data_IF_517160488866
#
_entry.id   IF_517160488866
#
_cell.length_a   1.000
_cell.length_b   1.000
_cell.length_c   1.000
_cell.angle_alpha   90.00
_cell.angle_beta   90.00
_cell.angle_gamma   90.00
#
_symmetry.space_group_name_H-M   'P 1'
#
loop_
_entity.id
_entity.type
_entity.pdbx_description
1 polymer ?
#
# COMPACT_ATOMS: atom_id res chain seq x y z
N UNK A 1 -10.09 -5.74 -40.88
CA UNK A 1 -10.29 -3.98 -40.00
C UNK A 1 -9.00 -2.87 -40.20
N UNK A 2 -8.80 -2.40 -40.14
CA UNK A 2 -7.82 -1.66 -40.13
C UNK A 2 -6.66 -1.35 -38.97
N UNK A 3 -5.55 -1.37 -38.72
CA UNK A 3 -4.69 -1.84 -37.24
C UNK A 3 -5.40 0.04 -36.77
N UNK A 4 -5.83 -0.77 -35.31
CA UNK A 4 -5.47 0.66 -34.32
C UNK A 4 -4.70 1.57 -34.28
N UNK A 5 -4.65 2.94 -34.66
CA UNK A 5 -3.91 3.75 -34.59
C UNK A 5 -3.60 4.35 -33.09
N UNK A 6 -2.30 4.23 -32.77
CA UNK A 6 -2.50 4.46 -30.77
C UNK A 6 -1.71 6.45 -31.23
N UNK A 7 -2.60 6.67 -30.07
CA UNK A 7 -2.41 8.16 -30.55
C UNK A 7 -0.85 8.52 -29.88
N UNK A 8 -0.44 9.83 -30.13
CA UNK A 8 1.49 9.95 -29.54
C UNK A 8 1.13 10.38 -27.41
N UNK A 9 2.34 9.12 -27.31
CA UNK A 9 2.20 8.92 -25.90
C UNK A 9 3.09 10.67 -24.88
N UNK A 10 3.58 11.30 -25.63
CA UNK A 10 4.22 12.81 -25.47
C UNK A 10 3.03 13.50 -25.71
N UNK A 11 1.65 13.54 -26.04
CA UNK A 11 0.38 14.36 -25.92
C UNK A 11 -0.37 14.27 -24.27
N UNK A 12 -0.20 15.15 -23.51
CA UNK A 12 -0.19 15.29 -22.26
C UNK A 12 -1.46 16.47 -22.06
N UNK A 13 -2.30 17.11 -23.09
CA UNK A 13 -2.87 17.91 -23.35
C UNK A 13 -4.41 17.16 -22.28
N UNK A 14 -4.64 17.62 -21.53
CA UNK A 14 -5.80 17.38 -20.78
C UNK A 14 -5.67 15.96 -20.21
N UNK A 15 -4.41 15.49 -19.63
CA UNK A 15 -4.18 14.45 -19.01
C UNK A 15 -3.24 14.60 -17.38
N UNK A 16 -3.47 14.21 -16.70
CA UNK A 16 -4.33 12.99 -16.31
C UNK A 16 -5.40 13.20 -16.15
N UNK A 17 -6.55 12.36 -16.63
CA UNK A 17 -7.84 12.74 -16.75
C UNK A 17 -8.92 12.53 -15.55
N UNK A 18 -8.00 12.08 -14.16
CA UNK A 18 -8.69 11.41 -13.32
C UNK A 18 -8.04 12.20 -12.20
N UNK A 19 -7.93 13.28 -11.88
CA UNK A 19 -7.20 14.15 -11.33
C UNK A 19 -8.18 14.65 -9.96
N UNK A 20 -9.45 14.96 -10.48
CA UNK A 20 -10.65 15.32 -9.71
C UNK A 20 -10.95 13.87 -8.21
N UNK A 21 -10.19 12.64 -9.02
CA UNK A 21 -10.64 11.04 -8.07
C UNK A 21 -9.29 10.79 -7.58
N UNK A 22 -8.11 11.43 -8.30
CA UNK A 22 -6.86 11.01 -7.34
C UNK A 22 -6.60 11.27 -5.55
N UNK A 23 -6.64 10.52 -5.16
CA UNK A 23 -6.65 10.72 -3.54
C UNK A 23 -5.52 11.63 -3.19
N UNK A 24 -4.02 11.37 -3.50
CA UNK A 24 -3.13 11.97 -2.75
C UNK A 24 -2.77 13.57 -2.70
N UNK A 25 -3.94 13.89 -3.79
CA UNK A 25 -3.77 15.63 -3.94
C UNK A 25 -4.49 16.38 -3.30
N UNK A 26 -5.35 15.39 -2.32
CA UNK A 26 -6.47 16.05 -1.64
C UNK A 26 -6.12 16.43 -0.15
N UNK A 27 -6.35 17.45 0.23
CA UNK A 27 -6.13 17.86 2.02
C UNK A 27 -7.65 17.09 3.05
N UNK A 28 -7.20 17.27 3.79
CA UNK A 28 -8.53 17.43 4.85
C UNK A 28 -9.21 18.52 5.01
N UNK A 29 -10.16 18.19 5.05
CA UNK A 29 -11.30 19.18 5.28
C UNK A 29 -11.80 19.68 4.00
N UNK A 30 -10.89 18.95 2.43
CA UNK A 30 -11.88 19.37 1.59
C UNK A 30 -13.57 18.61 1.06
N UNK A 31 -13.87 19.75 0.42
CA UNK A 31 -15.25 19.02 -0.25
C UNK A 31 -16.39 19.94 0.46
N UNK A 32 -17.33 19.46 0.82
CA UNK A 32 -18.64 20.09 1.17
C UNK A 32 -18.43 19.87 2.79
N UNK A 33 -18.18 21.05 3.16
CA UNK A 33 -18.24 21.13 4.96
C UNK A 33 -19.28 20.76 6.14
N UNK A 34 -19.16 20.09 7.12
CA UNK A 34 -20.28 19.59 7.75
C UNK A 34 -21.07 20.93 8.19
N UNK A 35 -22.70 20.50 8.22
CA UNK A 35 -23.58 21.42 8.82
C UNK A 35 -23.78 21.82 9.98
N UNK A 36 -22.45 20.50 10.64
CA UNK A 36 -22.46 20.50 11.98
C UNK A 36 -20.49 20.56 12.70
N UNK A 37 -20.16 21.58 13.15
CA UNK A 37 -18.70 21.70 13.99
C UNK A 37 -18.63 21.26 15.07
N UNK A 38 -17.56 20.83 15.50
CA UNK A 38 -17.64 20.69 17.07
C UNK A 38 -17.26 22.30 17.56
N UNK A 39 -17.96 22.45 18.88
CA UNK A 39 -17.33 23.76 19.19
C UNK A 39 -16.65 23.97 20.31
N UNK A 40 -15.48 22.77 20.32
CA UNK A 40 -14.46 22.99 21.04
C UNK A 40 -13.76 20.98 21.27
N UNK A 41 -12.50 20.81 22.20
CA UNK A 41 -12.78 20.01 22.84
C UNK A 41 -11.75 19.94 24.06
N UNK A 42 -12.47 19.12 25.17
CA UNK A 42 -11.19 19.32 26.34
C UNK A 42 -9.96 18.35 26.24
N UNK A 43 -9.62 17.97 25.06
CA UNK A 43 -8.09 17.43 24.34
C UNK A 43 -8.24 18.20 23.32
N UNK A 44 -6.72 19.57 23.36
CA UNK A 44 -6.41 20.42 22.61
C UNK A 44 -5.95 19.72 21.08
N UNK A 45 -7.08 20.08 20.24
CA UNK A 45 -6.19 19.34 18.59
C UNK A 45 -5.74 20.19 17.74
N UNK A 46 -4.77 20.35 16.44
CA UNK A 46 -4.70 21.77 15.81
C UNK A 46 -6.21 21.73 14.61
N UNK A 47 -6.51 22.59 14.28
CA UNK A 47 -6.94 22.72 12.92
C UNK A 47 -6.45 23.49 11.60
N UNK A 48 -4.95 22.73 11.83
CA UNK A 48 -4.44 22.72 10.38
C UNK A 48 -5.25 21.66 9.72
N UNK A 49 -4.62 22.15 8.08
CA UNK A 49 -5.21 21.33 6.76
C UNK A 49 -4.16 20.12 6.46
N UNK A 50 -4.41 19.20 6.70
CA UNK A 50 -3.31 17.96 6.33
C UNK A 50 -3.35 17.44 4.82
N UNK A 51 -2.40 16.56 4.56
CA UNK A 51 -2.73 16.43 3.58
C UNK A 51 -3.69 14.66 3.41
N UNK A 52 -4.47 14.33 2.70
CA UNK A 52 -5.46 13.33 3.19
C UNK A 52 -4.50 12.30 2.60
N UNK A 53 -4.82 11.04 4.11
CA UNK A 53 -4.82 10.04 4.42
C UNK A 53 -5.84 9.20 3.37
N UNK A 54 -4.62 8.25 2.27
CA UNK A 54 -5.59 7.16 1.60
C UNK A 54 -5.17 5.92 1.41
N UNK A 55 -5.73 4.96 2.48
CA UNK A 55 -5.34 3.79 2.56
C UNK A 55 -6.38 2.06 2.20
N UNK A 56 -5.47 1.98 1.00
CA UNK A 56 -6.45 0.74 -0.12
C UNK A 56 -7.18 0.08 1.03
N UNK A 57 -8.48 -0.72 0.73
CA UNK A 57 -9.04 -1.63 1.39
C UNK A 57 -8.69 -2.73 1.75
N UNK A 58 -7.30 -3.17 0.88
CA UNK A 58 -6.64 -4.42 1.32
C UNK A 58 -5.44 -4.18 2.21
N UNK A 59 -5.50 -3.14 2.57
CA UNK A 59 -3.81 -2.27 3.71
C UNK A 59 -4.44 -2.52 4.65
N UNK A 60 -5.75 -1.81 4.40
CA UNK A 60 -6.40 -1.43 5.92
C UNK A 60 -7.16 -2.21 6.54
N UNK A 61 -7.72 -3.62 5.75
CA UNK A 61 -8.10 -4.58 6.08
C UNK A 61 -7.30 -5.67 6.91
N UNK A 62 -6.12 -5.39 6.61
CA UNK A 62 -4.92 -6.89 6.06
C UNK A 62 -4.78 -7.45 7.38
N UNK A 63 -5.03 -7.05 8.72
CA UNK A 63 -5.14 -7.75 9.88
C UNK A 63 -6.07 -8.02 10.51
N UNK A 64 -7.35 -8.03 9.67
CA UNK A 64 -9.04 -8.38 9.95
C UNK A 64 -9.08 -9.90 10.02
N UNK A 65 -9.74 -10.53 10.74
CA UNK A 65 -10.77 -11.48 10.46
C UNK A 65 -11.77 -11.19 9.12
N UNK A 66 -12.06 -12.37 8.89
CA UNK A 66 -12.77 -12.20 7.36
C UNK A 66 -14.13 -11.99 8.27
N UNK A 67 -14.71 -12.53 8.78
CA UNK A 67 -16.11 -12.62 9.34
C UNK A 67 -16.50 -10.48 9.49
N UNK A 68 -15.46 -9.98 10.41
CA UNK A 68 -15.36 -8.23 10.83
C UNK A 68 -14.92 -7.49 9.19
N UNK A 69 -14.35 -8.29 8.37
CA UNK A 69 -13.80 -7.66 7.21
C UNK A 69 -15.17 -8.01 6.34
N UNK A 70 -15.99 -8.83 6.18
CA UNK A 70 -17.22 -9.12 5.83
C UNK A 70 -18.15 -7.92 6.01
N UNK A 71 -18.46 -8.00 7.55
CA UNK A 71 -19.81 -7.16 8.21
C UNK A 71 -19.37 -5.16 8.08
N UNK A 72 -17.86 -5.31 7.80
CA UNK A 72 -17.66 -4.03 6.86
C UNK A 72 -17.82 -3.68 5.77
N UNK A 73 -17.86 -4.23 5.04
CA UNK A 73 -18.03 -4.39 3.64
C UNK A 73 -19.38 -4.48 2.94
N UNK A 74 -20.07 -5.32 4.49
CA UNK A 74 -21.52 -4.75 4.05
C UNK A 74 -22.47 -3.80 4.48
N UNK A 75 -21.94 -2.84 5.21
CA UNK A 75 -22.36 -1.81 5.90
C UNK A 75 -21.29 -0.75 5.97
N UNK A 76 -20.04 -0.26 5.18
CA UNK A 76 -19.11 0.31 5.17
C UNK A 76 -19.25 2.04 5.88
N UNK A 77 -20.46 2.37 5.97
CA UNK A 77 -20.72 3.54 6.11
C UNK A 77 -20.72 3.90 7.89
N UNK A 78 -21.07 2.43 8.31
CA UNK A 78 -21.39 2.28 10.29
C UNK A 78 -20.32 2.10 10.57
N UNK A 79 -18.91 2.37 9.81
CA UNK A 79 -17.69 2.22 10.38
C UNK A 79 -16.62 3.19 10.40
N UNK A 80 -15.77 3.72 10.88
CA UNK A 80 -14.65 4.60 10.65
C UNK A 80 -13.45 3.81 10.79
N UNK A 81 -12.64 3.57 10.32
CA UNK A 81 -11.03 3.28 10.81
C UNK A 81 -10.19 4.34 11.24
N UNK A 82 -10.01 4.54 12.78
CA UNK A 82 -9.12 4.93 13.40
C UNK A 82 -7.02 4.54 13.20
N UNK A 83 -6.56 5.10 12.39
CA UNK A 83 -5.33 4.92 12.00
C UNK A 83 -4.32 5.52 12.82
N UNK A 84 -3.75 5.27 13.94
CA UNK A 84 -2.55 6.00 14.83
C UNK A 84 -1.52 6.12 13.42
N UNK A 85 -1.18 7.58 13.87
CA UNK A 85 -0.23 7.97 13.30
C UNK A 85 0.94 6.94 13.67
N UNK A 86 2.11 6.50 12.90
CA UNK A 86 3.27 4.98 12.90
C UNK A 86 2.54 3.99 13.27
N UNK A 87 1.21 4.18 12.84
CA UNK A 87 0.64 2.19 13.11
C UNK A 87 1.16 1.41 12.71
N UNK A 88 1.07 0.44 13.70
CA UNK A 88 1.67 -0.84 13.48
C UNK A 88 1.31 -1.71 14.67
N UNK A 89 2.61 -2.78 14.94
CA UNK A 89 2.45 -3.28 16.13
C UNK A 89 2.83 -2.88 17.85
N UNK A 90 3.83 -2.13 17.45
CA UNK A 90 4.51 -1.48 18.30
C UNK A 90 4.05 0.06 19.02
N UNK A 91 3.09 0.26 17.70
CA UNK A 91 2.03 1.27 18.65
C UNK A 91 1.37 0.90 19.57
N UNK A 92 0.67 -0.43 19.62
CA UNK A 92 -0.20 -1.19 20.60
C UNK A 92 0.72 -1.61 21.84
N UNK A 93 1.90 -1.54 21.57
CA UNK A 93 2.79 -2.91 22.31
C UNK A 93 2.73 -0.74 23.54
N UNK A 94 3.11 0.04 22.81
CA UNK A 94 3.50 1.13 23.56
C UNK A 94 2.08 1.67 23.98
N UNK A 95 0.92 1.60 23.74
CA UNK A 95 -0.14 2.19 23.80
C UNK A 95 -1.24 1.39 24.38
N UNK A 96 -1.06 0.29 24.82
CA UNK A 96 -2.17 -1.02 25.25
C UNK A 96 -3.87 -1.04 25.50
N UNK A 97 -3.68 0.64 26.05
CA UNK A 97 -5.40 0.93 25.94
C UNK A 97 -5.32 2.00 24.81
N UNK A 98 -5.11 1.94 23.61
CA UNK A 98 -5.14 3.03 22.62
C UNK A 98 -6.59 3.30 22.04
N UNK A 99 -7.53 2.12 22.12
CA UNK A 99 -8.78 2.00 22.10
C UNK A 99 -9.70 2.81 22.83
N UNK A 100 -9.14 2.54 24.40
CA UNK A 100 -9.87 3.99 25.44
C UNK A 100 -9.52 5.53 24.99
N UNK A 101 -8.18 5.12 24.79
CA UNK A 101 -7.56 6.77 24.64
C UNK A 101 -8.87 7.59 23.83
N UNK A 102 -8.96 6.41 22.18
CA UNK A 102 -9.67 7.46 21.08
C UNK A 102 -10.93 7.71 22.03
N UNK A 103 -11.53 6.47 22.58
CA UNK A 103 -12.84 6.74 23.00
C UNK A 103 -13.21 7.99 23.74
N UNK A 104 -12.13 8.07 24.51
CA UNK A 104 -12.51 9.13 25.58
C UNK A 104 -11.94 10.86 25.04
N UNK A 105 -11.35 10.91 23.80
CA UNK A 105 -11.31 11.47 22.89
C UNK A 105 -12.34 12.13 21.99
N UNK A 106 -13.18 11.07 21.77
CA UNK A 106 -13.89 11.24 20.80
C UNK A 106 -15.46 11.77 21.41
N UNK A 107 -15.07 11.09 22.72
CA UNK A 107 -16.58 11.44 23.84
C UNK A 107 -16.11 12.85 24.01
N UNK A 108 -15.23 13.30 24.40
CA UNK A 108 -14.47 14.63 24.88
C UNK A 108 -14.64 16.11 23.66
N UNK A 109 -15.04 15.12 22.48
CA UNK A 109 -15.31 16.50 21.48
C UNK A 109 -16.45 17.53 21.72
N UNK A 110 -16.46 18.60 22.09
CA UNK A 110 -18.19 19.00 22.03
C UNK A 110 -18.52 19.31 20.67
N UNK A 111 -20.03 18.17 20.87
CA UNK A 111 -20.30 18.43 19.51
C UNK A 111 -21.56 17.71 19.93
N UNK A 112 -23.33 18.16 19.55
CA UNK A 112 -24.24 17.73 19.88
C UNK A 112 -25.43 16.13 20.36
N UNK A 113 -25.07 15.82 18.55
CA UNK A 113 -25.14 14.33 18.66
C UNK A 113 -24.20 13.74 18.19
N UNK A 114 -23.21 12.84 19.24
CA UNK A 114 -22.18 11.63 18.55
C UNK A 114 -22.80 10.29 18.54
N UNK A 115 -24.17 10.23 18.88
CA UNK A 115 -24.65 8.91 19.05
C UNK A 115 -23.85 7.88 20.08
N UNK A 116 -23.74 6.65 19.94
CA UNK A 116 -23.42 5.69 21.33
C UNK A 116 -21.82 5.09 20.81
N UNK A 117 -21.01 6.11 20.67
CA UNK A 117 -19.80 5.48 20.37
C UNK A 117 -19.15 4.50 20.92
N UNK A 118 -18.54 3.50 20.10
CA UNK A 118 -18.11 2.31 20.79
C UNK A 118 -16.47 2.20 19.67
N UNK A 119 -15.46 1.59 20.34
CA UNK A 119 -14.75 1.47 19.49
C UNK A 119 -13.53 0.71 19.82
N UNK A 120 -13.22 -0.08 19.44
CA UNK A 120 -12.55 -1.53 19.96
C UNK A 120 -11.37 -2.22 18.74
N UNK A 121 -10.76 -2.78 19.04
CA UNK A 121 -9.63 -3.66 18.45
C UNK A 121 -10.03 -5.04 17.71
N UNK A 122 -10.01 -4.92 16.01
CA UNK A 122 -10.07 -6.28 15.56
C UNK A 122 -8.73 -7.60 15.92
N UNK A 123 -9.58 -8.09 17.15
CA UNK A 123 -8.48 -9.14 17.20
C UNK A 123 -8.36 -9.86 16.58
N UNK A 124 -6.87 -9.83 16.25
CA UNK A 124 -5.80 -10.50 15.24
C UNK A 124 -7.07 -11.94 14.61
N UNK A 125 -6.79 -12.03 13.85
CA UNK A 125 -6.78 -12.89 12.92
C UNK A 125 -6.26 -14.21 12.86
N UNK A 126 -6.42 -15.38 13.81
CA UNK A 126 -5.13 -16.41 14.80
C UNK A 126 -4.95 -16.82 13.18
N UNK A 127 -3.80 -16.44 12.65
CA UNK A 127 -3.06 -17.25 11.40
C UNK A 127 -3.01 -18.96 11.84
N UNK A 128 -3.72 -19.90 11.25
CA UNK A 128 -3.80 -20.94 11.76
C UNK A 128 -2.09 -21.52 11.22
N UNK A 129 -1.62 -22.10 12.64
CA UNK A 129 0.06 -22.60 12.91
C UNK A 129 0.22 -23.46 11.50
N UNK A 130 -0.33 -23.73 10.69
CA UNK A 130 -0.21 -24.63 9.47
C UNK A 130 0.93 -24.39 8.58
N UNK A 131 1.20 -22.99 8.40
CA UNK A 131 1.96 -22.20 7.99
C UNK A 131 3.67 -22.11 8.17
N UNK A 132 3.99 -22.61 9.47
CA UNK A 132 4.95 -22.64 9.78
C UNK A 132 6.44 -23.58 10.08
N UNK A 133 5.67 -24.57 8.50
CA UNK A 133 7.25 -25.45 8.00
C UNK A 133 8.13 -23.84 6.97
N UNK A 134 7.89 -22.68 6.78
CA UNK A 134 9.34 -22.27 6.82
C UNK A 134 10.25 -21.60 7.94
N UNK A 135 11.12 -22.77 7.86
CA UNK A 135 12.57 -22.25 9.24
C UNK A 135 13.32 -21.19 8.77
N UNK A 136 12.78 -20.25 7.14
CA UNK A 136 13.88 -19.28 6.81
C UNK A 136 13.56 -17.91 7.07
N UNK A 137 14.01 -17.50 8.14
CA UNK A 137 14.06 -16.61 8.78
C UNK A 137 12.37 -15.71 9.02
N UNK A 138 13.22 -15.23 10.56
CA UNK A 138 11.79 -14.58 11.08
C UNK A 138 12.32 -13.17 10.66
N UNK A 139 11.50 -12.79 9.79
CA UNK A 139 11.03 -11.40 9.37
C UNK A 139 9.84 -11.08 10.48
N UNK A 140 10.80 -10.56 11.43
CA UNK A 140 10.10 -9.85 12.66
C UNK A 140 9.15 -9.13 11.76
N UNK A 141 8.13 -9.09 12.37
CA UNK A 141 6.57 -8.93 11.55
C UNK A 141 7.34 -6.75 12.06
N UNK A 142 7.41 -6.22 11.15
CA UNK A 142 8.06 -4.75 11.10
C UNK A 142 7.41 -4.45 12.47
N UNK A 143 7.60 -3.56 13.25
CA UNK A 143 7.34 -2.90 14.53
C UNK A 143 6.58 -1.73 13.26
N UNK A 144 6.44 -0.88 12.26
CA UNK A 144 5.57 -0.78 11.68
C UNK A 144 4.73 -1.28 10.47
N UNK A 145 4.69 -2.43 10.42
CA UNK A 145 4.19 -3.26 9.37
C UNK A 145 2.55 -2.60 8.75
N UNK A 146 1.84 -3.39 7.70
CA UNK A 146 0.59 -2.84 7.86
C UNK A 146 -0.28 -2.14 8.44
N UNK A 147 -1.16 -1.53 8.57
CA UNK A 147 -1.78 -0.91 9.53
C UNK A 147 -2.94 -1.57 10.12
N UNK A 148 -3.03 -1.52 11.25
CA UNK A 148 -3.55 -1.67 12.88
C UNK A 148 -4.80 -0.95 12.85
N UNK A 149 -5.63 -0.88 12.11
CA UNK A 149 -6.86 0.31 12.54
C UNK A 149 -7.62 -0.11 13.77
N UNK A 150 -8.41 0.51 14.86
CA UNK A 150 -9.41 0.70 15.86
C UNK A 150 -10.26 1.36 14.51
N UNK A 151 -11.62 0.14 15.12
CA UNK A 151 -12.54 0.34 14.62
C UNK A 151 -13.37 1.34 15.78
N UNK A 152 -14.21 2.03 14.71
CA UNK A 152 -15.31 3.27 15.43
C UNK A 152 -16.97 2.76 14.71
N UNK A 153 -17.42 2.96 15.54
CA UNK A 153 -18.82 2.56 15.55
C UNK A 153 -19.99 2.95 16.61
N UNK A 154 -20.95 3.40 16.23
CA UNK A 154 -22.38 3.36 16.91
C UNK A 154 -22.50 5.19 16.50
N UNK A 155 -21.30 5.98 15.98
CA UNK A 155 -21.32 7.71 15.65
C UNK A 155 -22.56 8.01 15.48
N UNK A 156 -23.24 8.91 15.05
CA UNK A 156 -24.38 9.65 14.84
C UNK A 156 -24.10 9.98 12.88
N UNK A 157 -25.02 10.25 11.95
CA UNK A 157 -24.20 10.56 10.37
C UNK A 157 -23.80 11.71 10.53
N UNK A 158 -24.14 12.71 11.22
CA UNK A 158 -23.32 14.12 11.19
C UNK A 158 -22.09 14.15 11.88
N UNK A 159 -22.13 13.90 13.10
CA UNK A 159 -20.65 13.02 13.66
C UNK A 159 -19.79 12.41 12.55
N UNK A 160 -19.80 11.61 12.15
CA UNK A 160 -19.37 10.26 11.44
C UNK A 160 -18.61 10.95 9.88
N UNK A 161 -19.85 12.58 9.15
CA UNK A 161 -19.21 13.33 8.40
C UNK A 161 -18.10 14.31 9.05
N UNK A 162 -18.00 14.76 10.32
CA UNK A 162 -17.39 15.29 10.93
C UNK A 162 -16.10 15.35 10.54
N UNK A 163 -15.99 13.80 11.68
CA UNK A 163 -14.96 13.00 11.57
C UNK A 163 -14.26 13.07 10.40
N UNK A 164 -14.90 12.30 9.40
CA UNK A 164 -14.11 12.44 8.00
C UNK A 164 -13.75 13.51 7.22
N UNK A 165 -14.23 14.08 7.58
CA UNK A 165 -13.83 15.52 6.89
C UNK A 165 -12.75 16.68 7.15
N UNK A 166 -12.39 16.60 8.53
CA UNK A 166 -11.79 16.93 9.65
C UNK A 166 -10.20 15.67 9.46
N UNK A 167 -10.47 14.52 9.43
CA UNK A 167 -9.92 13.49 9.16
C UNK A 167 -8.83 13.34 9.87
N UNK A 168 -7.66 13.95 9.77
CA UNK A 168 -6.54 14.09 11.00
C UNK A 168 -7.14 14.90 12.32
N UNK A 169 -6.44 14.31 13.52
CA UNK A 169 -6.52 15.03 14.55
C UNK A 169 -5.16 14.52 15.47
N UNK A 170 -4.54 15.39 15.68
CA UNK A 170 -3.26 15.71 16.06
C UNK A 170 -3.36 16.23 17.37
N UNK A 171 -3.23 15.31 18.29
CA UNK A 171 -3.80 15.95 19.81
C UNK A 171 -1.88 15.57 20.78
N UNK A 172 -2.05 16.72 21.41
CA UNK A 172 -1.44 17.42 22.18
C UNK A 172 -0.04 15.78 23.37
N UNK A 173 -1.16 14.99 23.19
CA UNK A 173 -1.14 14.27 24.30
C UNK A 173 -0.09 12.93 23.73
N UNK A 174 0.30 13.25 22.26
CA UNK A 174 1.45 12.31 21.56
C UNK A 174 -0.02 11.18 20.64
N UNK A 175 -0.57 10.75 20.67
CA UNK A 175 -1.71 10.20 19.61
C UNK A 175 -2.59 11.22 19.03
N UNK A 176 -1.67 10.53 17.25
CA UNK A 176 -2.52 11.11 16.04
C UNK A 176 -3.34 10.31 15.52
N UNK A 177 -4.72 10.56 15.52
CA UNK A 177 -5.37 9.83 14.75
C UNK A 177 -5.82 10.49 13.17
N UNK A 178 -5.90 9.64 12.47
CA UNK A 178 -6.16 9.44 10.98
C UNK A 178 -7.56 8.45 10.83
N UNK A 179 -8.94 9.33 11.07
CA UNK A 179 -9.79 9.19 11.03
C UNK A 179 -10.37 8.79 8.83
N UNK A 180 -9.98 7.42 9.06
CA UNK A 180 -10.24 6.98 7.11
C UNK A 180 -11.84 6.67 7.31
N UNK A 181 -12.56 6.61 5.75
CA UNK A 181 -13.90 5.70 5.27
C UNK A 181 -13.09 4.50 5.82
N UNK A 182 -13.74 3.34 6.03
CA UNK A 182 -13.80 2.05 5.20
C UNK A 182 -14.62 1.82 3.77
N UNK A 183 -14.03 1.67 2.43
CA UNK A 183 -14.46 1.63 1.12
C UNK A 183 -13.58 0.02 0.15
N UNK A 184 -14.82 -0.82 0.00
CA UNK A 184 -14.35 -2.25 -0.24
C UNK A 184 -13.67 -1.96 -1.52
N UNK A 185 -14.18 -0.59 -2.03
CA UNK A 185 -13.94 -0.49 -3.79
C UNK A 185 -12.39 0.25 -3.78
N UNK A 186 -11.96 0.89 -2.62
CA UNK A 186 -10.44 1.47 -2.62
C UNK A 186 -8.99 0.52 -2.68
N UNK A 187 -8.78 0.61 -4.15
CA UNK A 187 -8.04 -0.42 -4.28
C UNK A 187 -6.48 1.16 -4.51
N UNK A 188 -5.14 0.45 -4.39
CA UNK A 188 -4.12 1.16 -4.48
C UNK A 188 -3.90 1.70 -5.60
N UNK A 189 -3.84 3.12 -6.06
CA UNK A 189 -3.52 3.81 -6.93
C UNK A 189 -1.73 3.74 -7.62
N UNK A 190 -1.08 3.05 -6.31
CA UNK A 190 0.06 2.81 -6.63
C UNK A 190 0.44 1.61 -7.80
N UNK A 191 1.06 1.91 -8.90
CA UNK A 191 0.98 0.41 -9.75
C UNK A 191 2.54 0.16 -9.45
N UNK A 192 3.35 0.73 -9.75
CA UNK A 192 4.65 0.20 -9.26
C UNK A 192 5.98 1.45 -9.45
N UNK A 193 7.33 1.00 -8.93
CA UNK A 193 8.10 1.67 -8.66
C UNK A 193 9.81 1.59 -9.79
N UNK A 194 9.71 2.19 -10.54
CA UNK A 194 11.11 2.11 -11.41
C UNK A 194 12.34 2.70 -10.61
N UNK A 195 13.46 2.28 -10.85
CA UNK A 195 14.54 2.61 -10.42
C UNK A 195 15.84 2.67 -11.65
N UNK A 196 16.84 3.77 -11.63
CA UNK A 196 18.32 3.01 -12.46
C UNK A 196 19.13 4.53 -12.55
N UNK A 197 19.66 4.90 -13.37
CA UNK A 197 20.51 6.01 -13.49
C UNK A 197 20.24 7.62 -14.32
N UNK A 198 18.84 7.07 -15.07
CA UNK A 198 17.79 7.47 -15.39
C UNK A 198 16.99 8.62 -14.86
N UNK A 199 16.75 8.10 -13.46
CA UNK A 199 15.66 8.70 -12.59
C UNK A 199 16.55 9.41 -11.69
N UNK A 200 15.65 10.54 -12.53
CA UNK A 200 16.28 12.35 -12.02
C UNK A 200 14.65 12.89 -11.34
N UNK A 201 15.25 13.91 -11.08
CA UNK A 201 13.83 15.33 -10.73
C UNK A 201 13.91 16.06 -11.24
N UNK A 202 13.46 15.99 -12.71
CA UNK A 202 13.65 16.87 -13.96
C UNK A 202 12.49 16.29 -14.66
N UNK A 203 11.27 17.27 -15.02
CA UNK A 203 9.69 17.14 -15.38
C UNK A 203 10.09 16.90 -17.14
N UNK A 204 11.49 16.88 -17.81
CA UNK A 204 11.20 16.24 -19.30
C UNK A 204 11.75 15.18 -19.22
N UNK A 205 12.13 14.79 -18.37
CA UNK A 205 12.92 12.73 -18.28
C UNK A 205 11.70 12.48 -17.61
N UNK A 206 10.78 12.91 -16.65
CA UNK A 206 9.66 12.18 -16.02
C UNK A 206 8.33 12.21 -17.18
N UNK A 207 8.31 13.00 -18.46
CA UNK A 207 7.70 13.35 -19.36
C UNK A 207 7.91 12.08 -19.98
N UNK A 208 9.04 12.27 -20.71
CA UNK A 208 9.91 10.93 -21.53
C UNK A 208 9.43 9.61 -20.59
N UNK A 209 9.56 9.15 -19.71
CA UNK A 209 9.86 7.99 -18.87
C UNK A 209 8.17 7.41 -19.22
N UNK A 210 7.43 8.58 -18.45
CA UNK A 210 6.18 8.39 -18.76
C UNK A 210 5.49 8.10 -19.89
N UNK A 211 5.88 8.93 -20.94
CA UNK A 211 5.08 8.46 -22.42
C UNK A 211 5.75 7.25 -22.83
N UNK A 212 7.04 6.88 -22.98
CA UNK A 212 7.70 5.36 -23.09
C UNK A 212 7.49 3.90 -22.34
N UNK A 213 6.52 4.82 -21.06
CA UNK A 213 6.09 3.25 -19.83
C UNK A 213 4.26 3.12 -20.78
N UNK A 214 3.93 4.23 -21.19
CA UNK A 214 2.80 4.10 -21.66
C UNK A 214 3.03 3.37 -22.87
N UNK A 215 3.71 3.64 -24.25
CA UNK A 215 3.53 3.17 -25.29
C UNK A 215 4.65 2.07 -25.03
N UNK A 216 5.04 1.52 -24.66
CA UNK A 216 5.28 0.23 -24.13
C UNK A 216 4.00 -1.03 -23.54
N UNK A 217 3.19 -0.20 -22.76
CA UNK A 217 2.05 -0.81 -22.22
C UNK A 217 0.88 -0.56 -23.11
N UNK A 218 0.69 -0.04 -24.24
CA UNK A 218 0.10 -0.01 -25.47
C UNK A 218 0.30 -0.76 -26.31
N UNK A 219 1.34 -1.04 -26.27
CA UNK A 219 2.24 -2.54 -27.57
C UNK A 219 2.17 -3.88 -27.21
N UNK A 220 1.96 -3.96 -25.93
CA UNK A 220 1.93 -5.11 -25.07
C UNK A 220 0.48 -6.29 -25.11
N UNK A 221 0.59 -7.09 -26.17
CA UNK A 221 -0.73 -7.96 -26.42
C UNK A 221 -1.26 -8.58 -25.03
N UNK A 222 -0.67 -8.88 -24.15
CA UNK A 222 -1.09 -9.65 -22.81
C UNK A 222 -1.35 -8.41 -22.32
N UNK A 223 -0.74 -7.35 -22.04
CA UNK A 223 -1.96 -6.47 -21.39
C UNK A 223 -3.26 -6.01 -22.01
N UNK A 224 -3.19 -5.70 -23.30
CA UNK A 224 -4.20 -5.78 -23.69
C UNK A 224 -5.21 -6.64 -23.59
N UNK A 225 -4.98 -7.66 -23.98
CA UNK A 225 -5.89 -8.54 -23.72
C UNK A 225 -6.23 -8.98 -22.61
N UNK A 226 -5.63 -8.59 -20.94
CA UNK A 226 -6.18 -9.11 -19.78
C UNK A 226 -7.41 -7.50 -19.40
N UNK A 227 -6.83 -6.10 -19.80
CA UNK A 227 -7.49 -5.01 -19.91
C UNK A 227 -8.79 -5.33 -20.34
N UNK A 228 -8.78 -6.12 -21.66
CA UNK A 228 -10.05 -6.31 -22.50
C UNK A 228 -10.80 -7.21 -21.43
N UNK A 229 -10.29 -8.21 -20.96
CA UNK A 229 -11.14 -9.24 -20.00
C UNK A 229 -11.82 -8.26 -18.74
N UNK A 230 -10.81 -7.31 -18.31
CA UNK A 230 -11.22 -6.20 -16.84
C UNK A 230 -12.62 -5.94 -17.72
N UNK A 231 -12.22 -4.83 -18.87
CA UNK A 231 -13.76 -3.85 -19.45
C UNK A 231 -14.57 -5.03 -19.76
N UNK A 232 -14.67 -6.44 -20.43
CA UNK A 232 -15.80 -6.68 -21.16
C UNK A 232 -16.46 -7.08 -19.76
N UNK A 233 -15.56 -7.68 -18.42
CA UNK A 233 -16.18 -8.05 -17.21
C UNK A 233 -17.19 -6.90 -16.41
N UNK A 234 -16.85 -5.86 -17.24
CA UNK A 234 -17.56 -4.38 -16.68
C UNK A 234 -18.89 -4.14 -17.60
N UNK A 235 -19.27 -5.04 -18.90
CA UNK A 235 -20.02 -4.66 -19.53
C UNK A 235 -19.34 -3.63 -20.64
N UNK A 236 -18.37 -3.23 -20.72
CA UNK A 236 -17.73 -2.75 -21.83
C UNK A 236 -16.78 -3.33 -22.79
N UNK A 237 -17.45 -3.33 -24.15
CA UNK A 237 -16.97 -3.62 -25.04
C UNK A 237 -16.19 -2.86 -26.36
N UNK A 238 -14.76 -3.18 -26.48
CA UNK A 238 -14.05 -2.56 -27.54
C UNK A 238 -13.05 -3.18 -28.11
N UNK A 239 -12.13 -2.04 -28.69
CA UNK A 239 -10.97 -2.60 -29.46
C UNK A 239 -10.27 -2.41 -28.31
N UNK A 240 -8.58 -3.78 -28.06
CA UNK A 240 -8.27 -3.73 -26.95
C UNK A 240 -7.06 -3.03 -26.55
N UNK A 241 -6.37 -2.56 -28.01
CA UNK A 241 -5.41 -1.25 -27.69
C UNK A 241 -6.40 0.00 -27.54
N UNK A 242 -7.46 0.76 -28.24
CA UNK A 242 -8.17 1.59 -27.35
C UNK A 242 -8.46 1.83 -26.06
N UNK A 243 -8.96 0.34 -25.37
CA UNK A 243 -9.09 -0.03 -24.27
C UNK A 243 -7.42 0.62 -23.39
N UNK A 244 -7.15 0.07 -23.55
CA UNK A 244 -5.24 0.28 -23.14
C UNK A 244 -4.85 1.49 -22.75
N UNK A 245 -5.04 2.57 -23.98
CA UNK A 245 -4.80 3.75 -23.83
C UNK A 245 -5.87 4.20 -22.79
N UNK A 246 -7.16 4.12 -22.98
CA UNK A 246 -8.35 4.63 -21.95
C UNK A 246 -7.87 4.82 -20.74
N UNK A 247 -7.04 3.36 -20.86
CA UNK A 247 -6.78 2.94 -19.13
C UNK A 247 -5.84 3.97 -18.35
N UNK A 248 -4.73 4.43 -19.35
CA UNK A 248 -3.29 4.72 -19.03
C UNK A 248 -3.51 6.47 -19.07
N UNK A 249 -4.42 6.92 -19.14
CA UNK A 249 -4.99 8.49 -19.47
C UNK A 249 -5.29 9.24 -17.86
N UNK A 250 -5.12 8.01 -17.03
CA UNK A 250 -5.06 8.86 -15.45
C UNK A 250 -3.48 8.54 -15.03
N UNK A 251 -2.77 8.08 -15.60
CA UNK A 251 -1.34 7.47 -15.29
C UNK A 251 -0.58 8.75 -15.06
N UNK A 252 -0.01 8.95 -13.78
CA UNK A 252 1.01 9.87 -13.77
C UNK A 252 2.68 9.36 -13.19
N UNK A 253 3.57 9.76 -13.25
CA UNK A 253 4.55 9.65 -13.14
C UNK A 253 5.41 10.40 -12.00
N UNK A 254 5.78 9.81 -10.51
CA UNK A 254 6.46 11.02 -9.80
C UNK A 254 7.63 10.46 -9.02
N UNK A 255 8.51 11.54 -9.04
CA UNK A 255 9.88 11.43 -8.53
C UNK A 255 9.72 11.66 -7.58
N UNK A 256 10.54 10.33 -6.05
CA UNK A 256 10.53 10.24 -4.85
C UNK A 256 12.14 9.83 -5.02
N UNK A 257 12.38 10.98 -3.92
CA UNK A 257 13.67 10.35 -3.28
C UNK A 257 13.74 8.97 -2.13
N UNK A 258 14.58 7.58 -2.01
CA UNK A 258 14.54 6.76 -1.12
C UNK A 258 15.57 7.01 -0.89
N UNK A 259 15.38 6.83 1.19
CA UNK A 259 16.20 6.28 1.66
C UNK A 259 16.19 4.73 2.30
N UNK A 260 17.06 3.63 1.07
CA UNK A 260 17.04 2.58 1.46
C UNK A 260 17.30 1.97 2.97
N UNK A 261 17.20 1.06 3.79
CA UNK A 261 17.16 0.58 5.06
C UNK A 261 18.88 0.39 4.82
N UNK A 262 20.02 -0.12 3.71
CA UNK A 262 21.01 0.01 3.63
C UNK A 262 21.88 0.81 3.07
N UNK A 263 20.96 2.57 3.46
CA UNK A 263 21.28 4.34 3.65
C UNK A 263 22.04 3.75 1.86
N UNK A 264 21.39 2.31 1.00
CA UNK A 264 21.59 3.04 -0.66
C UNK A 264 20.31 4.04 -0.88
N UNK A 265 20.48 5.12 -1.49
CA UNK A 265 20.03 6.10 -1.62
C UNK A 265 19.80 5.98 -3.51
N UNK A 266 18.93 5.64 -3.42
CA UNK A 266 18.27 5.83 -5.06
C UNK A 266 16.81 6.44 -5.14
N UNK A 267 16.67 6.91 -5.86
CA UNK A 267 15.66 7.96 -6.18
C UNK A 267 15.12 6.93 -7.41
N UNK A 268 13.32 6.81 -7.09
CA UNK A 268 12.28 6.12 -7.63
C UNK A 268 11.56 6.95 -8.40
N UNK A 269 11.52 6.79 -9.60
CA UNK A 269 9.67 7.22 -10.36
C UNK A 269 8.63 5.37 -9.64
N UNK A 270 7.82 6.68 -9.44
CA UNK A 270 6.59 5.86 -8.80
C UNK A 270 5.81 6.59 -9.85
N UNK A 271 4.85 5.40 -10.48
CA UNK A 271 4.30 5.33 -11.28
C UNK A 271 2.70 4.65 -10.50
N UNK A 272 1.96 5.80 -10.85
CA UNK A 272 0.45 6.03 -10.09
C UNK A 272 -0.56 6.07 -11.07
N UNK A 273 -1.75 5.79 -11.03
CA UNK A 273 -2.83 5.76 -11.83
C UNK A 273 -4.16 5.57 -11.21
N UNK A 274 -5.18 5.64 -11.60
CA UNK A 274 -6.76 5.25 -11.23
C UNK A 274 -6.89 3.73 -11.83
N UNK A 275 -7.53 2.89 -10.59
CA UNK A 275 -7.32 1.36 -10.93
C UNK A 275 -8.50 1.00 -11.99
N UNK A 276 -8.51 0.32 -13.21
CA UNK A 276 -9.49 0.20 -13.91
C UNK A 276 -10.37 -0.57 -13.02
N UNK A 277 -10.35 -1.37 -12.19
CA UNK A 277 -11.61 -2.02 -11.70
C UNK A 277 -11.24 -2.51 -10.01
N UNK A 278 -12.19 -2.58 -9.47
CA UNK A 278 -12.54 -3.14 -8.07
C UNK A 278 -11.49 -4.44 -7.62
N UNK A 279 -11.69 -5.26 -8.78
CA UNK A 279 -10.76 -6.72 -8.39
C UNK A 279 -9.21 -6.05 -8.21
N UNK A 280 -9.21 -6.71 -6.94
CA UNK A 280 -7.54 -6.77 -6.74
C UNK A 280 -6.63 -7.26 -7.20
N UNK A 281 -6.99 -8.69 -7.38
CA UNK A 281 -5.75 -9.77 -8.28
C UNK A 281 -5.77 -9.62 -9.53
N UNK A 282 -7.19 -8.57 -9.92
CA UNK A 282 -6.69 -8.62 -11.59
C UNK A 282 -5.76 -6.67 -11.58
N UNK A 283 -5.74 -6.28 -10.77
CA UNK A 283 -4.96 -5.13 -10.43
C UNK A 283 -3.48 -5.53 -10.38
N UNK A 284 -3.05 -6.42 -9.82
CA UNK A 284 -1.98 -6.64 -9.30
C UNK A 284 -1.92 -7.72 -10.49
N UNK A 285 -2.29 -8.46 -11.80
CA UNK A 285 -2.16 -8.93 -12.31
C UNK A 285 -1.78 -8.03 -13.72
N UNK A 286 -2.31 -6.62 -13.72
CA UNK A 286 -1.75 -6.08 -14.23
C UNK A 286 -0.61 -5.07 -14.03
N UNK A 287 0.12 -4.99 -13.10
CA UNK A 287 1.50 -4.66 -12.29
C UNK A 287 2.30 -5.68 -12.23
N UNK A 288 1.75 -6.64 -12.45
CA UNK A 288 2.77 -8.05 -12.83
C UNK A 288 3.31 -7.80 -14.50
N UNK A 289 2.21 -7.60 -15.86
CA UNK A 289 2.69 -7.42 -16.26
C UNK A 289 3.41 -6.19 -16.72
N UNK A 290 3.13 -5.53 -15.83
CA UNK A 290 4.12 -3.91 -16.36
C UNK A 290 5.56 -3.81 -16.11
N UNK A 291 5.91 -5.00 -14.75
CA UNK A 291 6.90 -5.06 -14.24
C UNK A 291 7.88 -5.80 -15.39
N UNK A 292 7.12 -6.73 -15.92
CA UNK A 292 8.13 -7.49 -17.20
C UNK A 292 8.45 -6.83 -18.78
N UNK A 293 7.71 -5.42 -18.38
CA UNK A 293 8.25 -5.03 -19.75
C UNK A 293 9.35 -4.16 -19.46
N UNK A 294 10.31 -3.92 -21.05
CA UNK A 294 11.77 -3.48 -21.19
C UNK A 294 11.48 -2.26 -21.43
N UNK A 295 11.62 -1.45 -20.60
CA UNK A 295 11.20 0.23 -20.82
C UNK A 295 12.51 0.70 -20.97
N UNK A 296 13.26 1.21 -22.17
CA UNK A 296 14.67 2.50 -22.12
C UNK A 296 14.18 3.88 -22.62
N UNK A 297 14.69 4.65 -21.53
CA UNK A 297 14.37 5.95 -21.61
C UNK A 297 15.80 6.76 -21.84
N UNK A 298 15.86 7.62 -22.95
CA UNK A 298 17.63 7.95 -23.89
C UNK A 298 18.83 6.74 -23.84
N UNK A 299 18.26 5.67 -24.24
CA UNK A 299 19.34 4.22 -23.74
C UNK A 299 19.31 3.71 -22.62
N UNK A 300 18.91 4.16 -21.33
CA UNK A 300 19.12 4.21 -20.12
C UNK A 300 17.50 3.02 -20.06
N UNK A 301 17.57 1.82 -18.82
CA UNK A 301 16.44 1.03 -18.77
C UNK A 301 15.88 1.16 -17.47
N UNK A 302 14.67 1.38 -17.12
CA UNK A 302 14.39 1.73 -16.52
C UNK A 302 14.41 0.37 -15.20
N UNK A 303 14.66 0.37 -14.21
CA UNK A 303 14.46 -1.48 -13.63
C UNK A 303 13.40 -1.20 -12.67
N UNK A 304 12.68 -2.40 -12.69
CA UNK A 304 11.44 -2.48 -11.35
C UNK A 304 12.31 -2.77 -10.25
N UNK A 305 11.17 -1.97 -9.11
CA UNK A 305 11.31 -2.21 -7.45
C UNK A 305 10.56 -3.13 -7.43
N UNK A 306 10.26 -4.50 -6.79
CA UNK A 306 9.67 -4.83 -6.11
C UNK A 306 8.67 -4.80 -5.14
N UNK A 307 9.27 -4.24 -4.55
CA UNK A 307 8.59 -2.81 -3.34
C UNK A 307 8.00 -1.77 -4.00
N UNK A 308 6.71 -1.82 -3.15
CA UNK A 308 5.79 -0.51 -2.98
C UNK A 308 6.66 0.19 -2.01
N UNK A 309 6.51 1.54 -2.07
CA UNK A 309 7.19 2.42 -1.46
C UNK A 309 6.05 3.11 -0.74
N UNK A 310 6.13 2.93 0.01
CA UNK A 310 4.77 3.96 1.41
C UNK A 310 5.70 4.16 2.64
N UNK A 311 4.55 4.93 3.04
CA UNK A 311 5.13 6.04 3.95
C UNK A 311 4.49 5.29 5.35
N UNK A 312 5.59 4.32 6.10
CA UNK A 312 5.19 3.77 7.71
C UNK A 312 4.46 4.60 8.72
N UNK A 313 4.82 5.88 8.72
CA UNK A 313 4.16 6.56 9.52
C UNK A 313 2.35 6.79 9.48
N UNK A 314 2.21 7.69 8.09
CA UNK A 314 0.75 8.00 7.71
C UNK A 314 0.26 6.62 7.23
N UNK A 315 0.81 6.07 6.25
CA UNK A 315 0.64 4.47 5.65
C UNK A 315 0.02 4.91 4.14
N UNK A 316 -0.01 6.32 3.90
CA UNK A 316 0.08 6.26 2.44
C UNK A 316 1.03 5.58 1.61
N UNK A 317 0.83 5.37 0.38
CA UNK A 317 1.66 5.17 -0.67
C UNK A 317 2.22 5.77 -1.82
N UNK A 318 2.02 7.37 -1.90
CA UNK A 318 2.41 7.67 -2.51
C UNK A 318 4.28 8.38 -2.56
N UNK A 319 4.42 8.50 -1.12
CA UNK A 319 5.76 8.52 -0.58
C UNK A 319 6.67 7.81 0.69
N UNK A 320 7.54 7.79 0.67
CA UNK A 320 8.33 7.06 1.91
C UNK A 320 8.32 7.88 3.48
N UNK A 321 8.28 6.94 4.10
CA UNK A 321 8.52 7.21 5.43
C UNK A 321 9.54 8.66 6.15
N UNK A 322 10.63 9.18 5.50
CA UNK A 322 11.15 10.20 5.46
C UNK A 322 11.18 11.61 4.99
N UNK A 323 9.92 11.65 3.43
CA UNK A 323 9.30 12.51 3.21
C UNK A 323 7.89 13.05 3.26
N UNK A 324 7.52 12.15 4.72
CA UNK A 324 5.72 12.12 4.79
C UNK A 324 5.96 13.91 5.73
N UNK A 325 4.24 14.18 4.48
CA UNK A 325 4.27 16.26 4.72
C UNK A 325 3.91 16.49 5.97
N UNK A 326 3.31 15.62 6.98
CA UNK A 326 2.77 15.94 8.17
C UNK A 326 3.60 16.62 9.33
N UNK A 327 4.76 16.46 9.42
CA UNK A 327 5.75 17.16 10.20
C UNK A 327 6.07 18.73 10.07
N UNK A 328 5.72 18.71 8.29
CA UNK A 328 5.95 19.93 7.57
C UNK A 328 4.81 20.98 7.19
N UNK A 329 3.90 20.46 7.75
CA UNK A 329 2.59 21.39 7.74
C UNK A 329 2.16 22.42 8.23
N UNK A 330 2.27 22.48 9.87
CA UNK A 330 2.56 23.48 10.64
C UNK A 330 2.94 23.56 11.89
N UNK A 331 3.79 24.42 12.12
CA UNK A 331 4.70 24.66 13.47
C UNK A 331 3.86 24.61 14.78
N UNK A 332 2.36 24.40 14.66
CA UNK A 332 1.63 23.27 15.56
C UNK A 332 1.74 22.09 15.40
N UNK A 333 1.82 21.20 15.02
CA UNK A 333 1.80 19.86 14.73
C UNK A 333 2.95 19.03 16.12
N UNK A 334 1.82 18.71 16.72
CA UNK A 334 1.97 17.83 18.03
C UNK A 334 2.13 16.44 17.73
N UNK A 335 2.94 15.77 16.83
CA UNK A 335 3.66 14.54 16.26
C UNK A 335 5.14 14.81 16.46
N UNK A 336 6.04 13.74 16.11
CA UNK A 336 7.39 13.65 16.15
C UNK A 336 7.68 14.71 14.88
N UNK A 337 8.73 15.23 14.83
CA UNK A 337 9.41 16.32 14.31
C UNK A 337 9.99 15.26 12.76
N UNK A 338 10.25 15.67 11.59
CA UNK A 338 10.87 15.18 10.89
C UNK A 338 12.40 14.79 11.43
N UNK A 339 13.21 15.22 12.22
CA UNK A 339 14.32 14.84 12.97
C UNK A 339 14.20 13.66 13.78
N UNK A 340 13.38 13.68 14.40
CA UNK A 340 12.80 12.68 15.60
C UNK A 340 12.44 11.24 14.75
N UNK A 341 11.88 11.12 13.49
CA UNK A 341 11.13 10.05 12.49
C UNK A 341 12.54 9.89 11.89
N UNK A 342 13.77 10.80 11.85
CA UNK A 342 15.10 10.16 11.00
C UNK A 342 15.86 9.61 11.94
N UNK A 343 15.93 10.26 13.10
CA UNK A 343 16.97 9.24 14.54
C UNK A 343 15.94 7.90 14.95
N UNK A 344 14.71 8.06 14.77
CA UNK A 344 14.31 6.35 15.04
C UNK A 344 14.40 5.60 14.04
N UNK A 345 14.22 6.00 12.69
CA UNK A 345 14.32 5.20 11.45
C UNK A 345 15.95 4.51 11.77
N UNK A 346 17.10 5.39 11.87
CA UNK A 346 18.52 4.78 12.28
C UNK A 346 18.64 3.91 13.36
N UNK A 347 17.61 3.99 14.60
CA UNK A 347 17.87 3.08 15.69
C UNK A 347 16.85 1.76 15.57
N UNK A 348 16.15 2.04 14.68
CA UNK A 348 15.23 0.83 14.17
C UNK A 348 15.60 0.13 13.10
N UNK A 349 16.30 0.21 12.26
CA UNK A 349 17.08 -0.05 10.98
C UNK A 349 18.23 -0.53 11.45
N UNK A 350 19.41 -0.37 12.43
CA UNK A 350 20.46 -1.05 12.70
C UNK A 350 20.26 -2.69 12.87
N UNK A 351 20.61 -3.53 12.06
CA UNK A 351 20.84 -4.64 12.26
C UNK A 351 21.50 -5.26 13.60
N UNK A 352 21.38 -5.70 14.85
CA UNK A 352 21.95 -5.87 15.70
C UNK A 352 22.58 -7.27 15.10
N UNK A 353 24.13 -7.24 14.55
CA UNK A 353 24.73 -7.83 14.32
C UNK A 353 24.69 -9.30 15.59
N UNK A 354 23.94 -10.73 15.02
CA UNK A 354 23.92 -11.40 15.29
C UNK A 354 25.08 -12.37 15.21
N UNK A 355 25.86 -12.54 16.14
CA UNK A 355 27.43 -12.92 16.22
C UNK A 355 27.36 -14.53 15.43
N UNK A 356 27.91 -14.13 14.52
CA UNK A 356 28.02 -15.54 14.01
C UNK A 356 28.87 -16.62 14.57
N UNK A 357 28.28 -17.32 15.57
CA UNK A 357 28.57 -18.42 16.29
C UNK A 357 29.58 -19.32 15.41
N UNK A 358 31.21 -18.83 14.52
CA UNK A 358 31.93 -19.84 14.18
C UNK A 358 31.50 -21.23 14.82
N UNK A 359 31.02 -22.52 14.32
CA UNK A 359 31.05 -23.22 14.68
C UNK A 359 32.43 -23.67 14.53
N UNK A 360 32.73 -24.01 15.83
CA UNK A 360 34.28 -24.65 15.29
C UNK A 360 34.25 -26.27 15.38
N UNK A 361 34.65 -26.31 14.01
CA UNK A 361 34.64 -28.14 13.16
C UNK A 361 35.84 -28.98 14.09
N UNK A 362 34.96 -29.67 15.44
CA UNK A 362 35.30 -30.64 15.56
C UNK A 362 35.33 -32.05 15.07
N UNK A 363 36.24 -31.85 14.09
CA UNK A 363 37.43 -33.51 13.63
C UNK A 363 37.12 -34.17 14.38
N UNK A 364 36.42 -35.43 13.76
CA UNK A 364 36.63 -36.68 14.51
C UNK A 364 36.84 -37.85 12.96
N UNK A 365 37.42 -38.87 13.26
CA UNK A 365 37.64 -39.67 11.94
C UNK A 365 37.54 -41.23 12.39
N UNK A 366 36.61 -42.27 11.13
CA UNK A 366 37.03 -43.34 11.36
C UNK A 366 35.88 -44.59 11.60
N UNK A 367 35.41 -44.80 10.15
CA UNK A 367 34.03 -45.94 10.97
C UNK A 367 33.82 -46.69 9.53
N UNK A 368 34.75 -47.24 8.72
CA UNK A 368 33.97 -48.29 7.77
C UNK A 368 33.40 -49.63 7.95
N UNK A 369 32.12 -49.62 7.56
CA UNK A 369 31.85 -51.53 7.79
C UNK A 369 31.38 -51.89 6.50
N UNK A 370 31.82 -52.84 5.95
CA UNK A 370 30.98 -53.11 4.42
C UNK A 370 29.91 -54.47 4.25
N UNK A 371 29.50 -55.20 3.69
CA UNK A 371 28.74 -55.97 3.52
C UNK A 371 27.01 -56.55 3.67
N UNK A 372 26.28 -56.44 3.09
CA UNK A 372 26.64 -57.27 1.96
C UNK A 372 24.82 -57.16 1.06
N UNK A 373 24.84 -56.98 -0.13
CA UNK A 373 24.63 -58.38 -1.11
C UNK A 373 23.03 -58.95 -1.23
N UNK A 374 22.56 -59.42 -2.65
CA UNK A 374 21.43 -60.07 -3.43
C UNK A 374 20.22 -59.54 -3.44
N UNK A 375 19.80 -59.21 -4.36
CA UNK A 375 19.58 -59.76 -5.58
C UNK A 375 17.96 -60.25 -5.66
N UNK A 376 17.03 -59.81 -6.22
CA UNK A 376 16.78 -60.75 -7.74
C UNK A 376 15.76 -59.82 -8.27
N UNK A 377 15.29 -60.32 -9.54
CA UNK A 377 13.92 -59.95 -10.35
C UNK A 377 13.54 -58.48 -10.61
N UNK A 378 13.03 -58.56 -12.25
CA UNK A 378 12.74 -59.17 -13.13
C UNK A 378 11.68 -58.50 -14.07
N UNK A 379 11.67 -58.38 -14.99
CA UNK A 379 9.88 -58.21 -16.63
C UNK A 379 9.76 -56.93 -16.92
N UNK A 380 10.64 -56.91 -18.35
CA UNK A 380 9.73 -56.75 -19.58
C UNK A 380 8.93 -55.67 -19.22
N UNK A 381 9.22 -54.98 -20.52
CA UNK A 381 8.38 -54.43 -21.82
C UNK A 381 7.41 -55.05 -22.32
N UNK A 382 6.55 -54.41 -22.41
CA UNK A 382 5.18 -54.63 -24.06
C UNK A 382 5.43 -53.35 -25.04
N UNK A 383 5.64 -53.03 -26.06
CA UNK A 383 5.34 -52.14 -27.24
C UNK A 383 4.19 -52.49 -27.81
N UNK A 384 3.59 -51.53 -28.28
CA UNK A 384 2.54 -51.22 -29.96
C UNK A 384 0.65 -51.76 -29.65
N UNK A 385 0.12 -51.21 -30.16
CA UNK A 385 -0.01 -50.89 -31.62
C UNK A 385 -1.12 -49.50 -31.61
N UNK A 386 -1.10 -49.60 -33.42
CA UNK A 386 -1.94 -48.56 -34.23
C UNK A 386 -3.03 -49.06 -34.60
N UNK A 387 -4.21 -48.30 -34.79
CA UNK A 387 -5.27 -47.77 -36.23
C UNK A 387 -6.36 -49.11 -35.89
N UNK A 388 -7.66 -48.90 -36.21
CA UNK A 388 -7.81 -48.48 -37.75
C UNK A 388 -7.59 -46.71 -37.78
#
# INVERSE_FOLDING_TARGET
>A
PMPYKFPDPHATANLPTASETFPYDKLTRSGKTPETLSAGSDTPFTDAIYPRVFIPWNHITASFPEDIRTAIAESPEKFIAAVPFRAGPKFYEDNRRADLMLKTFLKGLDFPDKGKITVFFPLEAKEDKKSRNREEGHTRRSAFDKPWPLIVTGFSEKFGKFLLWNQCFAMASQAIWNLVPFNPKALAWTIIAFQGNIVKNNPVLIAEALARIKDATWRDTSIQNLVKRITQAQGLSGNPAKLTVKMTQSWRLSYVETKNFDNDKGPVFLLMGEPIMINLDMHRAIAAHIRRLKICVNYQQLINVDKIIGCDWCKNQDHPSHTCPFPEVDSTWYGPSSDELQLRMMKTGAPKEVPCKQKEENSKPGGRSRHGENNDDGWKVVKRGKKP
#
